data_IF_215147881957
#
_entry.id   IF_215147881957
#
_cell.length_a   1.000
_cell.length_b   1.000
_cell.length_c   1.000
_cell.angle_alpha   90.00
_cell.angle_beta   90.00
_cell.angle_gamma   90.00
#
_symmetry.space_group_name_H-M   'P 1'
#
loop_
_entity.id
_entity.type
_entity.pdbx_description
1 polymer ?
#
# COMPACT_ATOMS: atom_id res chain seq x y z
N UNK A 1 -43.64 -21.67 -50.22
CA UNK A 1 -43.49 -22.31 -49.53
C UNK A 1 -42.48 -23.16 -49.36
N UNK A 2 -41.85 -24.01 -50.17
CA UNK A 2 -40.96 -24.98 -49.75
C UNK A 2 -39.41 -23.85 -49.84
N UNK A 3 -38.84 -22.64 -50.10
CA UNK A 3 -38.29 -22.12 -50.06
C UNK A 3 -38.08 -21.29 -48.43
N UNK A 4 -39.06 -21.14 -48.10
CA UNK A 4 -39.04 -20.30 -46.98
C UNK A 4 -38.46 -20.77 -45.89
N UNK A 5 -39.17 -22.26 -45.94
CA UNK A 5 -38.84 -24.06 -45.03
C UNK A 5 -37.53 -23.86 -44.92
N UNK A 6 -36.63 -23.89 -45.98
CA UNK A 6 -35.45 -24.13 -46.34
C UNK A 6 -34.52 -23.22 -45.51
N UNK A 7 -34.48 -21.78 -45.80
CA UNK A 7 -34.14 -20.97 -45.05
C UNK A 7 -34.16 -20.55 -43.37
N UNK A 8 -35.51 -21.18 -42.74
CA UNK A 8 -35.36 -21.00 -41.66
C UNK A 8 -34.92 -22.46 -41.22
N UNK A 9 -34.83 -23.60 -41.57
CA UNK A 9 -33.83 -24.80 -41.38
C UNK A 9 -32.56 -24.43 -41.24
N UNK A 10 -32.12 -23.68 -41.98
CA UNK A 10 -30.68 -23.09 -41.90
C UNK A 10 -30.28 -22.28 -41.30
N UNK A 11 -31.07 -21.26 -40.78
CA UNK A 11 -30.74 -20.16 -40.02
C UNK A 11 -30.83 -20.81 -38.58
N UNK A 12 -31.73 -21.94 -38.22
CA UNK A 12 -31.83 -22.56 -36.50
C UNK A 12 -30.79 -23.60 -37.24
N UNK A 13 -30.63 -24.03 -37.68
CA UNK A 13 -29.07 -25.62 -37.99
C UNK A 13 -27.73 -24.20 -37.71
N UNK A 14 -27.34 -22.81 -38.09
CA UNK A 14 -26.90 -22.61 -38.17
C UNK A 14 -26.50 -21.60 -36.70
N UNK A 15 -27.47 -21.72 -35.71
CA UNK A 15 -28.21 -21.26 -34.13
C UNK A 15 -27.23 -22.14 -33.50
N UNK A 16 -27.69 -23.82 -33.80
CA UNK A 16 -27.50 -24.89 -33.01
C UNK A 16 -26.07 -25.51 -33.61
N UNK A 17 -25.60 -24.85 -34.92
CA UNK A 17 -24.00 -25.26 -34.67
C UNK A 17 -23.64 -24.15 -34.12
N UNK A 18 -23.64 -22.79 -33.75
CA UNK A 18 -23.32 -22.08 -33.05
C UNK A 18 -23.35 -22.47 -30.98
N UNK A 19 -24.17 -23.32 -31.44
CA UNK A 19 -24.45 -24.09 -29.42
C UNK A 19 -23.81 -24.79 -29.91
N UNK A 20 -22.64 -25.73 -30.59
CA UNK A 20 -21.97 -26.76 -30.35
C UNK A 20 -20.65 -26.32 -29.43
N UNK A 21 -20.61 -25.86 -28.60
CA UNK A 21 -19.17 -26.31 -27.78
C UNK A 21 -18.24 -24.64 -27.25
N UNK A 22 -19.83 -24.19 -26.73
CA UNK A 22 -19.66 -23.11 -25.61
C UNK A 22 -18.94 -24.05 -24.27
N UNK A 23 -17.89 -23.74 -23.86
CA UNK A 23 -17.48 -24.22 -22.45
C UNK A 23 -18.21 -23.45 -21.17
N UNK A 24 -19.35 -24.81 -20.48
CA UNK A 24 -19.81 -23.98 -19.75
C UNK A 24 -19.49 -22.93 -18.87
N UNK A 25 -20.04 -22.16 -18.36
CA UNK A 25 -19.35 -21.12 -17.34
C UNK A 25 -18.33 -21.43 -16.16
N UNK A 26 -18.97 -22.15 -15.72
CA UNK A 26 -17.65 -23.41 -14.30
C UNK A 26 -16.54 -23.80 -15.26
N UNK A 27 -16.90 -24.34 -16.10
CA UNK A 27 -15.88 -25.26 -17.04
C UNK A 27 -14.57 -23.63 -17.25
N UNK A 28 -15.28 -22.46 -17.92
CA UNK A 28 -14.81 -20.98 -17.83
C UNK A 28 -13.94 -20.60 -16.65
N UNK A 29 -14.53 -21.05 -15.54
CA UNK A 29 -14.27 -20.21 -14.01
C UNK A 29 -13.06 -21.31 -13.39
N UNK A 30 -13.18 -22.43 -13.42
CA UNK A 30 -12.05 -23.22 -13.63
C UNK A 30 -10.87 -23.67 -13.79
N UNK A 31 -10.95 -23.42 -15.72
CA UNK A 31 -10.23 -23.04 -16.42
C UNK A 31 -9.31 -21.81 -16.33
N UNK A 32 -10.09 -20.93 -15.77
CA UNK A 32 -9.55 -19.66 -15.25
C UNK A 32 -8.52 -19.43 -13.90
N UNK A 33 -9.00 -20.21 -13.43
CA UNK A 33 -8.18 -20.51 -12.14
C UNK A 33 -6.89 -21.63 -12.10
N UNK A 34 -7.01 -22.46 -13.20
CA UNK A 34 -5.72 -23.08 -13.91
C UNK A 34 -4.81 -22.24 -14.66
N UNK A 35 -5.09 -21.13 -15.49
CA UNK A 35 -4.53 -20.14 -15.77
C UNK A 35 -4.03 -19.28 -14.49
N UNK A 36 -4.18 -18.78 -14.22
CA UNK A 36 -3.84 -18.17 -12.60
C UNK A 36 -2.56 -18.71 -12.06
N UNK A 37 -3.12 -20.46 -11.83
CA UNK A 37 -1.99 -21.17 -10.90
C UNK A 37 -0.95 -21.42 -11.90
N UNK A 38 -1.35 -21.81 -13.40
CA UNK A 38 0.39 -21.76 -14.02
C UNK A 38 0.91 -20.58 -14.44
N UNK A 39 0.69 -19.70 -14.06
CA UNK A 39 1.31 -18.38 -13.84
C UNK A 39 1.56 -17.73 -15.29
N UNK A 40 1.42 -18.08 -15.96
CA UNK A 40 1.28 -17.72 -17.29
C UNK A 40 0.79 -16.58 -17.60
N UNK A 41 1.13 -15.43 -17.69
CA UNK A 41 -0.26 -14.09 -18.31
C UNK A 41 -0.63 -13.99 -19.28
N UNK A 42 -0.32 -14.87 -20.54
CA UNK A 42 -0.78 -14.60 -21.42
C UNK A 42 -1.75 -15.61 -21.68
N UNK A 43 -1.41 -16.56 -21.06
CA UNK A 43 -2.76 -17.51 -21.00
C UNK A 43 -3.65 -17.03 -20.24
N UNK A 44 -3.55 -16.28 -19.00
CA UNK A 44 -4.91 -15.80 -18.01
C UNK A 44 -5.45 -14.67 -18.90
N UNK A 45 -4.52 -14.16 -20.08
CA UNK A 45 -4.93 -13.07 -21.13
C UNK A 45 -6.31 -13.80 -21.67
N UNK A 46 -6.13 -14.55 -22.31
CA UNK A 46 -6.62 -15.18 -23.35
C UNK A 46 -8.23 -15.93 -22.92
N UNK A 47 -8.54 -15.55 -21.75
CA UNK A 47 -9.87 -16.10 -20.49
C UNK A 47 -10.47 -14.60 -20.26
N UNK A 48 -10.34 -13.36 -20.46
CA UNK A 48 -10.62 -11.91 -20.54
C UNK A 48 -11.03 -11.36 -21.39
N UNK A 49 -12.37 -10.54 -21.26
CA UNK A 49 -12.83 -10.17 -22.28
C UNK A 49 -11.48 -8.67 -22.50
N UNK A 50 -12.16 -8.16 -23.43
CA UNK A 50 -11.04 -6.79 -23.60
C UNK A 50 -11.34 -5.44 -22.96
N UNK A 51 -12.73 -5.59 -22.33
CA UNK A 51 -13.44 -4.66 -20.94
C UNK A 51 -13.80 -5.46 -19.89
N UNK A 52 -12.54 -6.03 -19.51
CA UNK A 52 -12.79 -7.00 -18.62
C UNK A 52 -12.58 -5.42 -17.20
N UNK A 53 -12.97 -6.28 -16.40
CA UNK A 53 -13.16 -5.73 -14.65
C UNK A 53 -12.36 -6.63 -14.06
N UNK A 54 -11.33 -5.86 -13.05
CA UNK A 54 -10.92 -6.58 -11.73
C UNK A 54 -11.33 -5.73 -10.69
N UNK A 55 -11.59 -6.53 -9.56
CA UNK A 55 -11.96 -6.02 -8.26
C UNK A 55 -10.82 -6.66 -7.24
N UNK A 56 -10.14 -5.55 -6.38
CA UNK A 56 -9.33 -6.29 -5.12
C UNK A 56 -10.29 -6.80 -3.99
N UNK A 57 -9.59 -6.94 -3.11
CA UNK A 57 -10.04 -7.16 -1.75
C UNK A 57 -10.27 -6.38 -1.18
N UNK A 58 -9.96 -4.82 -0.95
CA UNK A 58 -10.22 -3.64 -0.83
C UNK A 58 -11.63 -2.81 -1.53
N UNK A 59 -12.04 -3.33 -2.70
CA UNK A 59 -12.60 -3.08 -3.58
C UNK A 59 -12.19 -1.79 -4.61
N UNK A 60 -11.08 -1.40 -4.90
CA UNK A 60 -10.64 -0.83 -5.67
C UNK A 60 -10.60 -1.55 -7.59
N UNK A 61 -11.42 -0.73 -8.43
CA UNK A 61 -11.64 -1.20 -9.76
C UNK A 61 -9.91 -0.97 -10.43
N UNK A 62 -10.01 -1.88 -11.78
CA UNK A 62 -9.34 -1.99 -12.54
C UNK A 62 -9.93 -1.91 -14.07
N UNK A 63 -10.11 -1.50 -15.03
CA UNK A 63 -10.45 -1.73 -16.20
C UNK A 63 -9.22 -1.98 -17.06
N UNK A 64 -9.83 -2.72 -18.12
CA UNK A 64 -8.83 -3.28 -19.41
C UNK A 64 -8.18 -4.41 -19.21
N UNK A 65 -7.78 -5.09 -20.41
CA UNK A 65 -7.32 -6.33 -20.17
C UNK A 65 -5.75 -6.12 -20.07
N UNK A 66 -4.79 -4.88 -20.53
CA UNK A 66 -3.40 -4.46 -20.54
C UNK A 66 -3.42 -4.30 -18.90
N UNK A 67 -4.05 -3.14 -18.50
CA UNK A 67 -3.69 -2.62 -16.95
C UNK A 67 -3.02 -4.00 -16.00
N UNK A 68 -4.12 -5.00 -16.60
CA UNK A 68 -4.27 -6.45 -15.71
C UNK A 68 -2.86 -7.25 -15.94
N UNK A 69 -2.95 -7.36 -17.18
CA UNK A 69 -1.47 -8.05 -17.44
C UNK A 69 0.11 -7.55 -16.51
N UNK A 70 0.45 -6.24 -16.29
CA UNK A 70 1.43 -5.55 -15.53
C UNK A 70 0.85 -6.11 -14.42
N UNK A 71 0.10 -6.35 -13.59
CA UNK A 71 -0.39 -6.49 -12.56
C UNK A 71 -0.29 -7.85 -11.67
N UNK A 72 -0.14 -8.82 -13.01
CA UNK A 72 -0.21 -10.21 -12.74
C UNK A 72 0.73 -10.61 -12.65
N UNK A 73 1.87 -9.72 -13.65
CA UNK A 73 3.23 -9.56 -13.58
C UNK A 73 4.24 -9.47 -12.28
N UNK A 74 3.84 -8.13 -12.00
CA UNK A 74 4.35 -7.75 -10.96
C UNK A 74 4.10 -8.69 -9.60
N UNK A 75 2.58 -9.18 -9.38
CA UNK A 75 2.28 -9.72 -8.47
C UNK A 75 2.99 -11.39 -7.97
N UNK A 76 3.20 -12.05 -9.18
CA UNK A 76 3.68 -13.37 -9.91
C UNK A 76 5.43 -12.86 -9.48
N UNK A 77 5.78 -11.93 -9.53
CA UNK A 77 7.13 -11.48 -8.95
C UNK A 77 7.53 -11.34 -7.71
N UNK A 78 6.35 -11.12 -7.45
CA UNK A 78 6.57 -10.88 -5.42
C UNK A 78 5.82 -12.03 -5.02
N UNK A 79 4.98 -13.17 -5.66
CA UNK A 79 4.66 -14.32 -5.08
C UNK A 79 4.68 -15.63 -6.85
N UNK A 80 6.24 -16.01 -6.37
CA UNK A 80 6.07 -17.41 -7.40
C UNK A 80 5.74 -18.50 -7.82
N UNK A 81 5.18 -18.71 -6.12
CA UNK A 81 4.29 -19.75 -5.60
C UNK A 81 3.23 -19.83 -5.52
N UNK A 82 2.32 -18.85 -5.73
CA UNK A 82 0.90 -18.00 -5.43
C UNK A 82 0.54 -19.36 -5.80
N UNK A 83 -0.97 -19.22 -5.34
CA UNK A 83 -1.66 -20.59 -5.91
C UNK A 83 -3.27 -20.34 -5.33
N UNK A 84 -4.06 -20.63 -5.49
CA UNK A 84 -5.48 -20.32 -6.01
C UNK A 84 -5.83 -22.31 -5.16
N UNK A 85 -6.57 -22.69 -4.61
CA UNK A 85 -7.27 -23.94 -4.10
C UNK A 85 -8.61 -23.51 -3.89
N UNK A 86 -9.31 -24.17 -4.52
CA UNK A 86 -10.99 -23.80 -4.60
C UNK A 86 -11.18 -24.84 -3.71
N UNK A 87 -12.10 -24.83 -2.79
CA UNK A 87 -12.85 -25.68 -1.98
C UNK A 87 -14.11 -26.41 -2.60
N UNK A 88 -14.91 -25.30 -2.58
CA UNK A 88 -16.52 -25.14 -2.85
C UNK A 88 -16.60 -24.48 -4.14
N UNK A 89 -18.13 -24.28 -4.42
CA UNK A 89 -18.91 -23.56 -5.79
C UNK A 89 -20.28 -23.50 -4.96
N UNK A 90 -20.96 -22.37 -5.30
CA UNK A 90 -22.12 -22.03 -5.57
C UNK A 90 -23.16 -22.21 -7.26
N UNK A 91 -23.30 -23.26 -7.29
CA UNK A 91 -24.16 -23.55 -8.57
C UNK A 91 -25.49 -22.71 -8.93
N UNK A 92 -25.80 -21.90 -7.74
CA UNK A 92 -27.10 -21.68 -7.86
C UNK A 92 -26.97 -20.00 -7.87
N UNK A 93 -25.55 -19.36 -7.94
CA UNK A 93 -25.98 -17.62 -7.93
C UNK A 93 -25.69 -17.57 -9.60
N UNK A 94 -26.24 -16.46 -9.68
CA UNK A 94 -26.69 -16.28 -10.84
C UNK A 94 -25.10 -15.34 -11.49
N UNK A 95 -24.09 -15.45 -10.72
CA UNK A 95 -22.75 -15.39 -10.90
C UNK A 95 -21.58 -16.27 -10.50
N UNK A 96 -20.76 -16.55 -10.90
CA UNK A 96 -20.08 -17.68 -10.01
C UNK A 96 -19.33 -16.96 -9.13
N UNK A 97 -19.55 -17.90 -7.97
CA UNK A 97 -18.40 -17.72 -6.56
C UNK A 97 -18.07 -19.14 -6.27
N UNK A 98 -16.98 -18.76 -6.37
CA UNK A 98 -15.89 -20.15 -5.24
C UNK A 98 -15.11 -19.56 -4.08
N UNK A 99 -15.27 -20.82 -3.09
CA UNK A 99 -14.44 -20.36 -1.97
C UNK A 99 -13.32 -21.11 -1.31
N UNK A 100 -12.05 -20.84 -0.77
CA UNK A 100 -10.90 -21.64 -0.79
C UNK A 100 -9.59 -20.77 -0.03
N UNK A 101 -8.77 -21.27 -0.70
CA UNK A 101 -7.36 -20.69 -0.34
C UNK A 101 -6.63 -20.03 -0.82
N UNK A 102 -5.91 -18.90 -0.44
CA UNK A 102 -5.05 -18.08 -1.17
C UNK A 102 -3.90 -18.56 -0.55
N UNK A 103 -2.25 -18.53 -0.88
CA UNK A 103 -1.12 -18.82 -0.50
C UNK A 103 -0.02 -18.31 -1.77
N UNK A 104 1.19 -18.45 -0.62
CA UNK A 104 2.48 -18.05 -1.58
C UNK A 104 3.14 -17.16 -0.36
N UNK A 105 4.36 -17.51 -1.24
CA UNK A 105 5.91 -17.23 -0.31
C UNK A 105 6.67 -15.95 -1.14
N UNK A 106 6.77 -14.70 -0.51
CA UNK A 106 7.32 -13.67 -0.85
C UNK A 106 8.85 -13.92 -1.37
N UNK A 107 9.08 -13.53 -2.70
CA UNK A 107 9.91 -13.85 -3.50
C UNK A 107 10.59 -15.14 -3.96
N UNK A 108 9.68 -16.14 -3.35
CA UNK A 108 9.56 -17.58 -3.27
C UNK A 108 10.86 -17.87 -3.10
N UNK A 109 11.07 -17.35 -1.77
CA UNK A 109 12.51 -18.12 -1.15
C UNK A 109 11.84 -18.51 0.48
N UNK A 110 11.75 -19.52 1.09
CA UNK A 110 11.34 -19.52 2.74
C UNK A 110 12.38 -18.64 3.52
N UNK A 111 11.86 -17.96 4.19
CA UNK A 111 12.97 -17.50 5.40
C UNK A 111 12.86 -18.73 6.29
N UNK A 112 14.21 -18.74 7.92
CA UNK A 112 14.47 -19.29 8.92
C UNK A 112 13.18 -19.59 9.27
N UNK A 113 12.32 -18.72 10.01
CA UNK A 113 11.33 -18.04 10.77
C UNK A 113 9.68 -18.67 9.64
N UNK A 114 9.92 -18.54 8.05
CA UNK A 114 8.75 -18.99 7.22
C UNK A 114 7.52 -17.74 7.46
N UNK A 115 8.12 -16.79 7.97
CA UNK A 115 7.30 -15.89 8.07
C UNK A 115 6.64 -14.67 7.09
N UNK A 116 7.89 -15.40 6.03
CA UNK A 116 7.70 -14.71 4.39
C UNK A 116 6.07 -15.53 4.00
N UNK A 117 5.74 -16.49 4.30
CA UNK A 117 4.91 -17.31 3.58
C UNK A 117 3.26 -16.76 4.16
N UNK A 118 2.24 -16.59 3.41
CA UNK A 118 1.04 -17.14 3.74
C UNK A 118 0.30 -17.97 3.02
N UNK A 119 -1.03 -18.23 3.65
CA UNK A 119 -2.13 -18.61 3.51
C UNK A 119 -3.62 -18.51 3.86
N UNK A 120 -4.34 -17.78 3.59
CA UNK A 120 -5.52 -16.88 3.85
C UNK A 120 -6.65 -17.64 3.55
N UNK A 121 -7.92 -17.90 4.10
CA UNK A 121 -9.13 -18.09 3.59
C UNK A 121 -9.04 -16.63 2.30
N UNK A 122 -10.29 -17.25 1.09
CA UNK A 122 -10.32 -16.05 0.15
C UNK A 122 -12.38 -16.64 -0.36
N UNK A 123 -12.32 -15.99 -1.06
CA UNK A 123 -13.51 -15.91 -2.26
C UNK A 123 -13.49 -15.17 -3.36
N UNK A 124 -13.80 -16.05 -4.64
CA UNK A 124 -13.74 -15.48 -5.61
C UNK A 124 -15.23 -14.79 -6.80
N UNK A 125 -15.66 -14.09 -7.09
CA UNK A 125 -16.79 -13.39 -7.50
C UNK A 125 -16.19 -13.68 -9.07
N UNK A 126 -16.66 -14.23 -9.90
CA UNK A 126 -17.04 -14.22 -11.79
C UNK A 126 -17.78 -14.52 -12.36
N UNK A 127 -18.20 -12.96 -13.10
CA UNK A 127 -18.95 -12.85 -14.43
C UNK A 127 -18.79 -13.13 -15.72
N UNK A 128 -18.93 -14.62 -16.32
CA UNK A 128 -18.64 -14.80 -17.26
C UNK A 128 -19.72 -14.69 -18.73
N UNK A 129 -19.25 -13.90 -19.58
CA UNK A 129 -19.89 -13.68 -20.60
C UNK A 129 -19.16 -14.28 -22.37
N UNK A 130 -19.68 -14.59 -22.76
CA UNK A 130 -19.76 -15.39 -23.88
C UNK A 130 -18.14 -15.93 -23.75
N UNK A 131 -18.02 -17.11 -23.12
CA UNK A 131 -17.02 -18.00 -22.70
C UNK A 131 -16.15 -17.21 -21.64
N UNK A 132 -16.34 -16.54 -21.78
CA UNK A 132 -14.57 -15.47 -21.35
C UNK A 132 -14.92 -14.59 -19.86
N UNK A 133 -14.16 -14.25 -19.20
CA UNK A 133 -14.21 -13.12 -17.54
C UNK A 133 -14.55 -12.33 -17.97
N UNK A 134 -15.62 -11.75 -17.79
CA UNK A 134 -15.87 -10.48 -18.12
C UNK A 134 -15.61 -9.36 -16.41
N UNK A 135 -15.74 -9.91 -15.37
CA UNK A 135 -15.35 -9.60 -14.07
C UNK A 135 -14.71 -10.81 -13.33
N UNK A 136 -13.60 -10.15 -12.62
CA UNK A 136 -13.30 -10.70 -11.45
C UNK A 136 -12.86 -10.15 -10.24
N UNK A 137 -14.06 -10.75 -8.84
CA UNK A 137 -13.62 -9.92 -7.75
C UNK A 137 -13.09 -10.63 -6.31
N UNK A 138 -12.17 -10.43 -5.70
CA UNK A 138 -11.55 -10.84 -4.39
C UNK A 138 -12.35 -10.72 -3.48
N UNK A 139 -12.61 -11.31 -2.54
CA UNK A 139 -12.91 -11.43 -1.21
C UNK A 139 -12.04 -11.75 -0.19
N UNK A 140 -11.20 -11.50 0.43
CA UNK A 140 -10.18 -11.70 1.55
C UNK A 140 -9.76 -10.76 2.17
N UNK A 141 -9.01 -11.32 3.52
CA UNK A 141 -8.49 -10.48 4.43
C UNK A 141 -6.81 -10.66 4.44
N UNK A 142 -6.69 -9.58 3.26
CA UNK A 142 -4.68 -9.65 2.88
C UNK A 142 -4.23 -8.93 3.57
N UNK A 143 -4.55 -8.27 4.76
CA UNK A 143 -3.32 -7.91 5.85
C UNK A 143 -2.09 -8.61 6.12
N UNK A 144 -1.86 -9.85 6.31
CA UNK A 144 -0.96 -10.81 6.47
C UNK A 144 -0.05 -10.76 5.18
N UNK A 145 -0.64 -10.44 3.55
CA UNK A 145 -0.20 -10.32 2.42
C UNK A 145 0.76 -8.94 2.31
N UNK A 146 -0.19 -8.02 3.14
CA UNK A 146 0.53 -6.68 2.89
C UNK A 146 1.47 -6.47 3.96
N UNK A 147 1.53 -7.28 4.79
CA UNK A 147 2.47 -7.04 6.10
C UNK A 147 3.93 -7.41 5.87
N UNK A 148 3.57 -8.34 5.00
CA UNK A 148 4.65 -9.42 4.47
C UNK A 148 5.84 -8.17 3.45
N UNK A 149 4.90 -7.94 2.35
CA UNK A 149 5.20 -6.88 1.44
C UNK A 149 5.82 -6.08 1.64
N UNK A 150 5.55 -5.37 2.90
CA UNK A 150 6.22 -4.20 3.65
C UNK A 150 7.29 -4.57 4.16
N UNK A 151 7.27 -5.53 5.12
CA UNK A 151 8.39 -6.24 5.91
C UNK A 151 9.64 -6.29 4.87
N UNK A 152 9.61 -7.08 3.57
CA UNK A 152 10.66 -7.40 2.96
C UNK A 152 11.03 -6.71 1.52
N UNK A 153 9.69 -6.10 0.87
CA UNK A 153 10.03 -4.81 -0.35
C UNK A 153 11.33 -3.71 0.21
N UNK A 154 11.40 -3.91 1.84
CA UNK A 154 12.16 -1.95 2.72
C UNK A 154 13.73 -3.28 2.68
N UNK A 155 13.90 -4.75 1.93
CA UNK A 155 15.32 -5.15 2.03
C UNK A 155 16.21 -5.06 1.20
N UNK A 156 14.68 -5.08 -0.36
CA UNK A 156 15.72 -5.11 -1.87
C UNK A 156 15.91 -3.96 -2.35
N UNK A 157 15.71 -3.08 -1.72
CA UNK A 157 15.83 -1.52 -2.94
C UNK A 157 17.11 -1.04 -2.10
N UNK A 158 17.93 -0.45 -3.01
CA UNK A 158 19.11 0.71 -2.28
C UNK A 158 18.29 2.32 -1.41
N UNK A 159 16.85 1.59 -1.23
CA UNK A 159 16.15 2.37 0.11
C UNK A 159 16.83 2.28 1.46
N UNK A 160 16.81 3.31 1.93
CA UNK A 160 17.16 3.38 3.66
C UNK A 160 16.04 2.80 4.31
N UNK A 161 17.29 1.91 4.95
CA UNK A 161 16.49 0.93 5.80
C UNK A 161 15.86 0.85 6.22
N UNK A 162 14.68 -0.31 6.43
CA UNK A 162 13.72 0.12 7.28
C UNK A 162 13.60 0.72 8.71
N UNK A 163 15.00 0.57 9.56
CA UNK A 163 15.54 0.92 10.99
C UNK A 163 16.16 2.38 10.58
N UNK A 164 16.35 3.06 9.92
CA UNK A 164 16.67 4.40 9.98
C UNK A 164 16.21 5.36 8.67
N UNK A 165 14.65 5.19 9.14
CA UNK A 165 13.92 5.98 7.79
C UNK A 165 13.12 6.88 8.61
N UNK A 166 12.88 8.21 8.01
CA UNK A 166 11.45 9.17 8.72
C UNK A 166 10.72 7.78 9.23
N UNK A 167 9.27 8.27 10.04
CA UNK A 167 8.65 7.02 10.86
C UNK A 167 7.04 7.72 10.69
N UNK A 168 7.55 9.16 11.15
CA UNK A 168 6.73 10.47 11.10
C UNK A 168 6.61 11.76 11.21
N UNK A 169 6.16 12.74 11.63
CA UNK A 169 6.21 13.96 12.45
C UNK A 169 6.58 13.77 13.87
N UNK A 170 7.84 14.80 14.18
CA UNK A 170 7.43 14.83 15.40
C UNK A 170 7.31 16.24 16.11
N UNK A 171 7.89 17.13 15.18
CA UNK A 171 7.05 18.32 14.79
C UNK A 171 7.34 19.10 13.75
N UNK A 172 6.41 20.56 13.57
CA UNK A 172 6.33 21.69 12.73
C UNK A 172 6.74 23.04 13.67
N UNK A 173 7.51 23.86 13.50
CA UNK A 173 8.28 24.87 14.01
C UNK A 173 8.17 25.82 12.84
N UNK A 174 7.43 26.98 13.12
CA UNK A 174 7.26 28.31 12.59
C UNK A 174 7.84 29.55 12.98
N UNK A 175 8.23 30.68 12.70
CA UNK A 175 8.43 32.28 13.72
C UNK A 175 7.40 32.83 13.23
N UNK A 176 7.19 33.57 14.18
CA UNK A 176 6.57 34.91 14.44
C UNK A 176 7.56 35.92 15.07
N UNK A 177 6.77 37.38 15.17
CA UNK A 177 7.62 38.93 15.43
C UNK A 177 6.75 38.36 17.06
N UNK A 178 5.69 37.83 17.10
CA UNK A 178 5.35 37.97 19.03
C UNK A 178 4.56 36.39 18.97
N UNK A 179 4.96 35.33 19.48
CA UNK A 179 5.01 34.01 19.32
C UNK A 179 3.68 33.69 20.20
N UNK A 180 3.61 34.74 21.19
CA UNK A 180 2.57 34.67 22.25
C UNK A 180 1.43 35.14 21.83
N UNK A 181 1.50 36.34 21.34
CA UNK A 181 0.20 36.87 20.37
C UNK A 181 -0.41 35.89 19.66
N UNK A 182 0.48 35.46 18.42
CA UNK A 182 0.13 34.05 17.63
C UNK A 182 -0.66 32.89 18.36
N UNK A 183 -0.32 32.21 19.11
CA UNK A 183 -0.46 31.08 20.11
C UNK A 183 -2.28 31.43 20.67
N UNK A 184 -2.03 32.84 21.36
CA UNK A 184 -3.59 33.33 22.05
C UNK A 184 -4.33 33.72 20.78
N UNK A 185 -3.85 33.56 19.87
CA UNK A 185 -5.07 34.06 18.44
C UNK A 185 -5.19 32.57 18.25
N UNK A 186 -4.85 31.83 17.92
CA UNK A 186 -4.86 30.43 17.91
C UNK A 186 -5.74 29.60 18.88
N UNK A 187 -5.09 29.98 20.07
CA UNK A 187 -6.15 29.34 21.57
C UNK A 187 -8.00 29.68 21.24
N UNK A 188 -7.41 31.39 20.98
CA UNK A 188 -9.15 32.10 21.10
C UNK A 188 -10.36 31.63 19.49
N UNK A 189 -9.31 31.13 18.25
CA UNK A 189 -10.13 31.34 17.42
C UNK A 189 -10.18 29.79 16.58
N UNK A 190 -9.38 28.82 16.63
CA UNK A 190 -8.99 27.63 16.35
C UNK A 190 -9.11 26.46 17.51
N UNK A 191 -9.45 27.42 18.64
CA UNK A 191 -9.35 26.20 20.30
C UNK A 191 -8.32 25.38 20.01
N UNK A 192 -6.96 25.65 19.95
CA UNK A 192 -5.55 25.28 20.20
C UNK A 192 -5.23 25.41 21.12
N UNK A 193 -4.38 24.82 21.82
CA UNK A 193 -3.58 24.69 23.54
C UNK A 193 -2.17 25.49 23.08
N UNK A 194 -1.97 26.27 22.94
CA UNK A 194 -0.43 26.50 22.74
C UNK A 194 -0.12 27.14 24.49
N UNK A 195 0.51 26.58 25.04
CA UNK A 195 1.27 26.72 26.19
C UNK A 195 1.71 27.99 26.63
N UNK A 196 2.62 28.87 27.81
CA UNK A 196 3.07 29.90 27.88
C UNK A 196 4.54 29.66 26.82
N UNK A 197 4.98 28.82 26.81
CA UNK A 197 6.61 28.19 25.57
C UNK A 197 5.74 28.63 24.33
N UNK A 198 4.70 28.65 24.01
CA UNK A 198 4.24 28.85 22.25
C UNK A 198 4.26 27.47 21.65
N UNK A 199 3.85 26.29 22.62
CA UNK A 199 4.47 25.08 21.90
C UNK A 199 2.95 24.67 22.24
N UNK A 200 2.23 23.64 21.45
CA UNK A 200 1.49 22.77 21.84
C UNK A 200 1.51 21.03 21.08
N UNK A 201 1.31 20.29 21.63
CA UNK A 201 1.46 18.99 20.85
C UNK A 201 -0.04 18.16 20.91
N UNK A 202 0.38 17.45 19.75
CA UNK A 202 -0.76 16.23 19.47
C UNK A 202 -0.38 15.08 19.88
N UNK A 203 -1.37 14.04 20.93
CA UNK A 203 -1.11 13.26 21.10
C UNK A 203 -2.16 12.20 20.28
N UNK A 204 -1.09 11.32 19.74
CA UNK A 204 -1.75 10.09 19.23
C UNK A 204 -0.97 8.92 19.43
N UNK A 205 -1.87 7.64 18.48
CA UNK A 205 -1.25 6.15 18.78
C UNK A 205 -0.86 5.97 17.11
N UNK A 206 0.21 5.22 17.28
CA UNK A 206 0.99 4.26 15.87
C UNK A 206 -0.87 3.31 15.66
N UNK A 207 -0.15 3.78 14.21
CA UNK A 207 -1.26 2.86 13.39
C UNK A 207 -1.40 1.11 13.62
N UNK A 208 -1.92 0.87 14.24
CA UNK A 208 -2.12 -0.63 14.51
C UNK A 208 -1.85 -0.93 16.17
N UNK A 209 -1.44 -0.10 16.59
CA UNK A 209 -1.16 -0.16 18.11
C UNK A 209 -1.55 0.80 18.81
N UNK A 210 -2.44 0.58 19.30
CA UNK A 210 -3.70 1.74 20.11
C UNK A 210 -2.96 1.99 21.86
N UNK A 211 -2.10 1.45 21.87
CA UNK A 211 -1.74 1.72 23.44
C UNK A 211 -0.56 2.07 23.04
N UNK A 212 0.18 2.36 22.03
CA UNK A 212 1.66 3.45 21.89
C UNK A 212 1.08 5.13 22.19
N UNK A 213 2.06 5.57 22.63
CA UNK A 213 2.40 7.02 23.12
C UNK A 213 2.72 7.57 22.62
N UNK A 214 2.09 8.14 21.27
CA UNK A 214 2.80 9.15 20.25
C UNK A 214 2.52 10.63 20.31
N UNK A 215 3.66 11.35 19.63
CA UNK A 215 3.06 12.62 19.57
C UNK A 215 3.69 13.53 18.40
N UNK A 216 3.13 15.14 18.29
CA UNK A 216 3.82 16.13 17.10
C UNK A 216 3.82 17.32 17.87
N UNK A 217 4.30 17.82 17.65
CA UNK A 217 4.95 18.95 18.58
C UNK A 217 4.53 19.95 17.53
N UNK A 218 3.75 21.23 17.62
CA UNK A 218 3.99 22.30 16.73
C UNK A 218 4.25 23.74 17.38
N UNK A 219 5.29 23.79 17.15
CA UNK A 219 6.31 25.16 17.88
C UNK A 219 6.17 26.54 17.39
N UNK A 220 5.83 27.61 18.24
CA UNK A 220 6.04 28.77 17.57
C UNK A 220 6.92 29.72 17.79
N UNK A 221 8.05 30.23 17.60
CA UNK A 221 9.33 30.69 17.65
C UNK A 221 9.66 31.88 16.90
N UNK A 222 10.47 32.97 18.09
CA UNK A 222 10.08 34.78 17.62
C UNK A 222 11.17 34.49 16.23
N UNK A 223 11.34 35.78 15.76
CA UNK A 223 11.64 36.05 14.41
C UNK A 223 13.35 35.73 14.85
N UNK A 224 13.30 36.36 15.30
CA UNK A 224 15.26 36.45 16.11
C UNK A 224 15.38 35.34 16.22
N UNK A 225 15.00 34.16 16.81
CA UNK A 225 15.20 32.88 17.38
C UNK A 225 16.55 32.11 16.46
N UNK A 226 17.48 32.00 17.14
CA UNK A 226 18.86 31.37 16.53
C UNK A 226 18.80 29.79 16.14
N UNK A 227 17.55 29.21 16.86
CA UNK A 227 17.66 27.96 16.87
C UNK A 227 17.29 27.00 15.61
N UNK A 228 17.14 28.40 14.23
CA UNK A 228 17.19 27.81 12.82
C UNK A 228 18.59 27.84 12.49
N UNK A 229 19.35 28.80 13.04
CA UNK A 229 20.52 28.80 12.18
C UNK A 229 21.06 27.27 12.02
N UNK A 230 21.59 27.32 10.84
CA UNK A 230 21.96 28.44 9.34
C UNK A 230 21.22 28.57 8.54
N UNK A 231 20.13 27.92 8.82
CA UNK A 231 18.47 28.28 7.90
C UNK A 231 18.26 29.48 8.15
N UNK A 232 17.81 30.38 6.91
CA UNK A 232 17.15 31.61 6.93
C UNK A 232 15.87 31.17 6.46
N UNK A 233 15.20 30.24 7.15
CA UNK A 233 14.26 29.92 6.72
C UNK A 233 13.07 29.78 7.65
N UNK A 234 11.72 30.53 7.25
CA UNK A 234 11.04 30.79 8.32
C UNK A 234 9.74 29.50 8.75
N UNK A 235 10.30 28.36 8.49
CA UNK A 235 10.04 26.92 9.11
C UNK A 235 10.88 26.09 8.82
N UNK A 236 11.08 25.08 10.02
CA UNK A 236 11.76 23.85 9.99
C UNK A 236 10.79 22.74 10.25
N UNK A 237 11.14 21.83 9.81
CA UNK A 237 10.20 20.22 9.99
C UNK A 237 11.29 19.85 11.16
N UNK A 238 10.45 19.00 12.05
CA UNK A 238 11.42 17.83 13.28
C UNK A 238 10.62 16.62 12.75
N UNK A 239 11.13 15.43 12.31
CA UNK A 239 11.32 13.92 11.75
C UNK A 239 11.12 13.27 12.91
N UNK A 240 10.18 13.05 13.30
CA UNK A 240 10.88 11.35 14.01
C UNK A 240 11.48 10.21 12.93
N UNK A 241 12.42 9.64 13.99
CA UNK A 241 13.02 8.90 12.85
C UNK A 241 13.21 7.33 14.40
N UNK A 242 14.35 6.38 13.78
CA UNK A 242 14.78 5.25 14.70
C UNK A 242 16.09 5.44 14.38
N UNK A 243 16.98 4.49 15.03
CA UNK A 243 18.12 4.70 15.00
C UNK A 243 19.08 5.92 14.93
N UNK A 244 18.80 6.97 15.61
CA UNK A 244 19.28 8.36 14.92
C UNK A 244 20.74 8.49 15.24
N UNK A 245 22.11 8.23 15.74
CA UNK A 245 22.87 7.97 15.46
C UNK A 245 23.82 6.71 14.05
N UNK A 246 22.94 6.14 13.76
CA UNK A 246 23.18 5.30 12.77
C UNK A 246 22.61 6.07 11.37
N UNK A 247 21.42 6.59 11.61
CA UNK A 247 21.01 7.58 10.63
C UNK A 247 21.90 8.72 10.63
N UNK A 248 22.40 9.25 11.17
CA UNK A 248 23.59 10.48 10.79
C UNK A 248 24.80 9.88 10.64
N UNK A 249 25.07 8.68 11.13
CA UNK A 249 26.58 7.91 10.09
C UNK A 249 26.35 7.88 9.36
N UNK A 250 25.60 7.78 8.61
CA UNK A 250 24.91 6.58 6.84
C UNK A 250 25.12 8.01 6.20
N UNK A 251 24.09 9.35 6.62
CA UNK A 251 24.02 10.54 6.05
C UNK A 251 25.01 11.22 5.49
N UNK A 252 26.06 10.93 7.06
CA UNK A 252 27.34 11.97 6.82
C UNK A 252 28.51 11.20 5.59
N UNK A 253 27.92 9.92 5.39
CA UNK A 253 29.13 9.13 4.85
C UNK A 253 28.44 9.49 3.09
N UNK A 254 27.19 9.22 2.97
CA UNK A 254 26.34 9.94 1.83
C UNK A 254 26.58 11.52 1.40
N UNK A 255 26.87 12.14 2.22
CA UNK A 255 27.91 13.35 1.72
C UNK A 255 26.67 14.14 2.07
N UNK A 256 25.77 14.11 3.03
CA UNK A 256 24.61 14.68 3.68
C UNK A 256 25.32 15.57 4.46
N UNK A 257 24.63 17.16 4.41
CA UNK A 257 25.23 17.75 5.21
C UNK A 257 24.91 17.97 6.59
N UNK A 258 25.86 16.47 7.83
CA UNK A 258 25.09 16.58 9.14
C UNK A 258 26.04 17.70 9.93
N UNK A 259 25.40 17.96 10.88
CA UNK A 259 25.70 19.10 12.01
C UNK A 259 26.67 18.26 13.07
N UNK A 260 27.24 18.82 13.17
CA UNK A 260 28.21 17.72 14.91
C UNK A 260 27.77 17.71 16.13
N UNK A 261 26.25 18.56 16.19
CA UNK A 261 25.81 18.79 17.20
C UNK A 261 24.52 17.71 17.71
N UNK A 262 24.55 16.68 18.78
CA UNK A 262 23.85 15.62 18.42
C UNK A 262 23.25 16.29 20.51
N UNK A 263 22.10 16.09 20.99
CA UNK A 263 21.49 15.95 22.38
C UNK A 263 21.07 14.69 22.53
N UNK A 264 20.94 14.39 24.29
CA UNK A 264 20.09 13.66 24.61
C UNK A 264 19.34 13.92 25.81
N UNK A 265 18.38 13.89 25.43
CA UNK A 265 17.50 13.98 26.90
C UNK A 265 16.17 12.81 26.90
N UNK A 266 15.61 13.02 28.52
CA UNK A 266 14.86 11.90 29.00
C UNK A 266 13.64 11.73 28.25
N UNK A 267 13.64 12.83 27.15
CA UNK A 267 11.83 12.44 25.73
C UNK A 267 12.71 12.33 25.17
N UNK A 268 13.91 11.89 24.12
CA UNK A 268 14.62 11.48 23.18
C UNK A 268 15.80 11.93 22.81
N UNK A 269 16.13 11.76 21.66
CA UNK A 269 17.72 11.95 21.13
C UNK A 269 17.39 13.10 20.13
N UNK A 270 18.56 14.00 19.79
CA UNK A 270 18.17 14.96 18.51
C UNK A 270 19.71 15.17 17.52
N UNK A 271 19.40 15.36 16.13
CA UNK A 271 20.30 15.81 16.04
C UNK A 271 19.84 16.49 14.48
N UNK A 272 20.87 17.20 13.68
CA UNK A 272 20.47 17.81 12.80
C UNK A 272 21.11 18.13 11.11
N UNK A 273 20.37 17.69 10.68
CA UNK A 273 21.14 18.46 8.91
C UNK A 273 20.60 19.22 8.30
N UNK A 274 21.50 19.83 7.01
CA UNK A 274 20.97 20.47 5.82
C UNK A 274 20.63 20.00 5.12
N UNK A 275 19.06 20.01 4.35
CA UNK A 275 18.80 19.41 3.45
C UNK A 275 19.12 20.54 2.30
N UNK A 276 18.81 19.98 0.79
CA UNK A 276 19.43 20.42 -0.73
C UNK A 276 18.92 21.68 -0.76
N UNK A 277 17.93 22.32 0.08
CA UNK A 277 17.11 23.64 -0.48
C UNK A 277 17.46 24.64 0.68
N UNK A 278 18.81 23.97 1.72
CA UNK A 278 18.72 24.86 2.27
C UNK A 278 18.16 25.13 4.13
N UNK A 279 17.56 24.11 4.09
CA UNK A 279 16.57 24.24 5.13
C UNK A 279 17.34 22.88 6.08
N UNK A 280 17.31 23.75 7.83
CA UNK A 280 17.90 23.14 8.52
C UNK A 280 16.40 22.27 9.38
N UNK A 281 16.58 20.92 9.12
CA UNK A 281 15.71 19.41 9.67
C UNK A 281 16.55 18.95 10.53
N UNK A 282 15.34 19.25 11.90
CA UNK A 282 15.66 18.30 12.95
C UNK A 282 15.04 16.67 13.06
N UNK A 283 15.88 16.20 13.60
CA UNK A 283 15.84 14.68 13.84
C UNK A 283 15.52 14.20 15.05
N UNK A 284 14.67 13.81 15.51
CA UNK A 284 14.09 13.06 17.01
C UNK A 284 13.50 11.85 17.18
N UNK A 285 14.63 11.25 17.60
CA UNK A 285 14.33 9.79 18.66
C UNK A 285 13.82 9.46 19.95
N UNK A 286 12.50 9.55 19.73
CA UNK A 286 11.60 9.56 20.97
C UNK A 286 12.47 8.23 22.10
N UNK A 287 12.39 8.47 23.08
CA UNK A 287 12.75 7.01 23.93
C UNK A 287 11.37 6.35 24.16
N UNK A 288 11.74 4.96 24.05
CA UNK A 288 10.23 4.25 24.26
C UNK A 288 10.04 3.92 25.57
#
# INVERSE_FOLDING_TARGET
MKTILVILFILVSASLIKSQNMMSDRTVFENFVLAINSHDVNVISNYLTDDHVFTDATGLHFDGKDNLKAGWEAYFKMFPDYKIVINSFNDKATVWLAEGTAEGTYQGISTVSGDNRFKIPAAWKAVIENGKVKSWQIFADTKIVNDIIFKYSSKTSNEVSGNEKVTGFGGVFIKSKDPKALGEWYNKYLGTTFGKESYMMFEWSERGNANSKASTTFGIFKESSKYFDPSTKEMMLNFRVKNLKSLLERLKSEGVNVMDKYEEYDYGNFGWIMDIDGNKIELWEPKE
#
